data_IF_018287022289
#
_entry.id   IF_018287022289
#
_cell.length_a   1.000
_cell.length_b   1.000
_cell.length_c   1.000
_cell.angle_alpha   90.00
_cell.angle_beta   90.00
_cell.angle_gamma   90.00
#
_symmetry.space_group_name_H-M   'P 1'
#
loop_
_entity.id
_entity.type
_entity.pdbx_description
1 polymer ?
#
# COMPACT_ATOMS: atom_id res chain seq x y z
N UNK A 1 5.33 19.34 -21.53
CA UNK A 1 6.78 18.75 -20.59
C UNK A 1 6.80 17.20 -20.53
N UNK A 2 7.21 16.31 -21.14
CA UNK A 2 7.85 15.30 -20.73
C UNK A 2 8.55 14.90 -19.49
N UNK A 3 7.74 14.97 -17.98
CA UNK A 3 8.66 14.69 -17.55
C UNK A 3 9.05 13.06 -17.60
N UNK A 4 10.52 12.58 -17.80
CA UNK A 4 10.47 11.54 -17.46
C UNK A 4 10.69 11.26 -16.04
N UNK A 5 9.96 10.44 -15.67
CA UNK A 5 10.03 9.59 -14.15
C UNK A 5 11.03 9.67 -14.20
N UNK A 6 12.13 9.57 -13.13
CA UNK A 6 13.05 9.12 -12.78
C UNK A 6 12.55 8.16 -11.75
N UNK A 7 13.56 6.85 -12.54
CA UNK A 7 12.81 5.48 -12.07
C UNK A 7 13.57 5.33 -10.09
N UNK A 8 12.78 6.40 -9.58
CA UNK A 8 13.38 6.81 -8.37
C UNK A 8 13.21 5.33 -7.37
N UNK A 9 13.99 4.24 -7.70
CA UNK A 9 14.17 3.40 -6.61
C UNK A 9 14.31 3.82 -5.09
N UNK A 10 12.98 3.48 -4.29
CA UNK A 10 12.82 3.30 -2.64
C UNK A 10 14.36 2.40 -2.34
N UNK A 11 15.62 3.68 -1.52
CA UNK A 11 15.78 2.73 -0.65
C UNK A 11 15.12 1.55 0.62
N UNK A 12 15.41 0.54 0.48
CA UNK A 12 15.17 -0.83 1.27
C UNK A 12 15.10 -0.19 2.51
N UNK A 13 15.67 0.47 2.82
CA UNK A 13 15.83 0.89 4.52
C UNK A 13 15.22 2.09 4.69
N UNK A 14 14.97 2.59 3.59
CA UNK A 14 13.95 3.81 4.28
C UNK A 14 12.60 3.10 4.56
N UNK A 15 12.08 2.51 3.37
CA UNK A 15 10.87 1.37 3.34
C UNK A 15 10.66 0.93 4.29
N UNK A 16 11.71 0.26 5.04
CA UNK A 16 11.83 -0.61 6.68
C UNK A 16 11.18 0.29 7.55
N UNK A 17 12.14 1.33 7.23
CA UNK A 17 12.13 2.50 8.63
C UNK A 17 10.42 3.30 8.81
N UNK A 18 9.99 3.67 7.71
CA UNK A 18 9.32 4.27 7.07
C UNK A 18 7.97 3.31 7.64
N UNK A 19 7.86 2.03 7.61
CA UNK A 19 7.32 0.67 7.63
C UNK A 19 7.13 0.78 9.00
N UNK A 20 8.02 0.51 10.01
CA UNK A 20 8.22 0.71 11.64
C UNK A 20 7.28 1.63 12.09
N UNK A 21 7.75 2.91 11.91
CA UNK A 21 7.10 4.64 12.20
C UNK A 21 5.50 4.55 11.78
N UNK A 22 4.89 4.42 10.94
CA UNK A 22 3.93 4.21 10.26
C UNK A 22 3.14 3.02 11.43
N UNK A 23 3.30 1.84 11.41
CA UNK A 23 2.98 0.81 12.13
C UNK A 23 2.80 0.94 13.79
N UNK A 24 3.42 1.89 14.65
CA UNK A 24 3.59 2.50 15.52
C UNK A 24 2.57 3.49 15.74
N UNK A 25 2.28 4.33 14.71
CA UNK A 25 1.40 5.61 14.39
C UNK A 25 0.34 4.08 14.44
N UNK A 26 -0.15 3.64 13.59
CA UNK A 26 -1.28 2.87 13.42
C UNK A 26 -1.95 2.33 14.35
N UNK A 27 -0.92 2.01 15.43
CA UNK A 27 -1.13 1.41 16.88
C UNK A 27 -1.94 2.16 17.75
N UNK A 28 -1.75 4.01 17.46
CA UNK A 28 -2.37 4.84 18.60
C UNK A 28 -3.61 5.00 18.09
N UNK A 29 -3.78 5.46 16.49
CA UNK A 29 -4.89 6.10 16.27
C UNK A 29 -5.70 4.96 15.38
N UNK A 30 -5.41 3.61 15.05
CA UNK A 30 -6.14 3.01 13.90
C UNK A 30 -6.67 3.65 12.61
N UNK A 31 -5.85 4.58 12.09
CA UNK A 31 -5.99 5.50 10.74
C UNK A 31 -5.85 4.59 9.71
N UNK A 32 -7.27 4.19 8.98
CA UNK A 32 -6.62 3.19 7.81
C UNK A 32 -5.73 3.88 6.53
N UNK A 33 -5.54 4.39 6.37
CA UNK A 33 -4.90 5.62 5.62
C UNK A 33 -3.33 5.23 5.61
N UNK A 34 -2.85 4.77 7.17
CA UNK A 34 -1.49 4.27 7.41
C UNK A 34 -1.54 2.90 7.29
N UNK A 35 -2.50 2.27 6.99
CA UNK A 35 -2.61 0.40 6.86
C UNK A 35 -2.45 0.73 5.13
N UNK A 36 -3.18 1.68 4.66
CA UNK A 36 -3.04 1.47 2.91
C UNK A 36 -1.28 2.17 2.56
N UNK A 37 -0.62 2.74 3.55
CA UNK A 37 0.51 3.37 3.24
C UNK A 37 1.50 2.16 3.71
N UNK A 38 1.22 1.44 4.54
CA UNK A 38 2.42 0.53 5.19
C UNK A 38 1.80 -0.91 4.12
N UNK A 39 0.37 -1.15 3.43
CA UNK A 39 0.49 -2.31 2.43
C UNK A 39 1.29 -1.75 1.81
N UNK A 40 1.44 -0.85 0.95
CA UNK A 40 1.88 -0.32 -0.35
C UNK A 40 3.65 -0.48 -0.16
N UNK A 41 4.27 0.21 1.12
CA UNK A 41 5.76 -0.08 1.23
C UNK A 41 6.07 -1.40 1.11
N UNK A 42 5.50 -2.36 1.62
CA UNK A 42 5.65 -3.68 1.48
C UNK A 42 5.25 -4.62 -0.01
N UNK A 43 4.43 -3.42 -0.70
CA UNK A 43 4.88 -4.55 -2.44
C UNK A 43 5.70 -3.57 -2.77
N UNK A 44 6.52 -2.45 -2.78
CA UNK A 44 7.98 -1.63 -2.66
C UNK A 44 9.06 -2.95 -2.33
N UNK A 45 8.47 -3.27 -1.32
CA UNK A 45 9.96 -3.86 -1.13
C UNK A 45 9.92 -5.81 -1.31
N UNK A 46 8.54 -5.87 -1.80
CA UNK A 46 8.33 -7.10 -3.02
C UNK A 46 9.09 -7.03 -4.14
N UNK A 47 8.97 -5.80 -5.25
CA UNK A 47 9.46 -5.32 -6.48
C UNK A 47 11.03 -5.30 -6.43
N UNK A 48 12.08 -5.08 -4.93
CA UNK A 48 12.98 -5.15 -4.95
C UNK A 48 13.58 -6.28 -4.14
N UNK A 49 12.86 -7.67 -4.19
CA UNK A 49 12.89 -8.58 -3.61
C UNK A 49 13.93 -9.60 -4.64
N UNK A 50 15.00 -10.10 -4.67
CA UNK A 50 15.61 -11.45 -5.15
C UNK A 50 15.21 -12.75 -4.70
N UNK A 51 15.07 -12.79 -3.24
CA UNK A 51 14.74 -14.06 -2.49
C UNK A 51 13.07 -14.18 -2.06
N UNK A 52 12.64 -15.95 -2.92
CA UNK A 52 11.33 -16.52 -2.85
C UNK A 52 10.94 -15.97 -1.47
N UNK A 53 11.84 -16.60 -0.27
CA UNK A 53 11.33 -16.28 0.68
C UNK A 53 10.76 -15.06 1.44
N UNK A 54 11.48 -14.21 0.73
CA UNK A 54 11.31 -12.27 1.16
C UNK A 54 9.85 -11.89 0.37
N UNK A 55 10.04 -12.06 -0.89
CA UNK A 55 8.95 -11.97 -1.85
C UNK A 55 7.87 -12.34 -0.99
N UNK A 56 7.12 -13.93 -0.27
CA UNK A 56 6.22 -14.42 0.01
C UNK A 56 6.12 -13.74 1.61
N UNK A 57 7.03 -13.21 1.91
CA UNK A 57 7.08 -12.60 3.60
C UNK A 57 6.62 -11.39 3.60
N UNK A 58 6.93 -10.58 1.73
CA UNK A 58 6.48 -9.07 2.02
C UNK A 58 4.74 -8.94 1.46
N UNK A 59 4.64 -10.11 0.06
CA UNK A 59 3.51 -10.33 0.09
C UNK A 59 2.32 -10.67 1.23
N UNK A 60 2.69 -11.13 2.01
CA UNK A 60 1.80 -11.42 3.09
C UNK A 60 1.49 -10.67 4.29
N UNK A 61 2.85 -9.74 4.59
CA UNK A 61 2.51 -8.31 5.15
C UNK A 61 1.53 -7.83 4.31
N UNK A 62 2.15 -7.32 3.37
CA UNK A 62 0.91 -6.25 2.51
C UNK A 62 -0.14 -6.87 2.28
N UNK A 63 -0.76 -7.89 2.27
CA UNK A 63 -2.01 -8.90 2.27
C UNK A 63 -2.83 -8.46 3.71
N UNK A 64 -2.43 -8.60 4.59
CA UNK A 64 -2.83 -8.63 6.10
C UNK A 64 -3.46 -6.92 6.16
N UNK A 65 -1.99 -5.82 5.70
CA UNK A 65 -2.66 -4.40 6.01
C UNK A 65 -3.66 -3.66 4.93
N UNK A 66 -3.57 -4.51 4.11
CA UNK A 66 -4.52 -4.49 2.76
C UNK A 66 -5.68 -4.54 3.26
N UNK A 67 -6.06 -5.76 4.22
CA UNK A 67 -6.97 -6.38 4.50
C UNK A 67 -7.72 -5.15 5.84
N UNK A 68 -6.75 -5.07 6.56
CA UNK A 68 -7.35 -3.80 7.74
C UNK A 68 -7.76 -2.91 7.37
N UNK A 69 -7.12 -2.33 5.94
CA UNK A 69 -7.97 -1.10 5.71
C UNK A 69 -8.99 -1.39 4.44
N UNK A 70 -9.47 -2.84 4.17
CA UNK A 70 -10.81 -2.43 3.45
C UNK A 70 -11.45 -3.01 4.68
N UNK A 71 -11.24 -3.27 5.43
CA UNK A 71 -12.39 -4.06 6.94
C UNK A 71 -12.69 -2.07 7.64
N UNK A 72 -11.51 -1.49 7.57
CA UNK A 72 -12.19 0.13 7.74
C UNK A 72 -13.30 1.11 6.76
N UNK A 73 -12.91 0.31 5.87
CA UNK A 73 -13.61 1.33 4.21
C UNK A 73 -14.98 0.05 4.85
N UNK A 74 -15.74 -0.98 4.71
CA UNK A 74 -16.56 -1.80 4.88
C UNK A 74 -17.82 -1.48 6.11
N UNK A 75 -16.67 -0.87 7.53
CA UNK A 75 -17.58 -0.48 8.13
C UNK A 75 -17.97 0.87 8.49
N UNK A 76 -17.57 1.60 7.08
CA UNK A 76 -17.96 2.77 6.58
C UNK A 76 -19.01 2.50 5.63
N UNK A 77 -20.39 1.96 5.71
CA UNK A 77 -20.72 2.04 4.45
C UNK A 77 -20.96 3.46 3.76
N UNK A 78 -21.30 3.46 2.13
CA UNK A 78 -20.36 3.88 1.61
C UNK A 78 -21.02 5.22 0.76
N UNK A 79 -21.40 6.51 1.21
CA UNK A 79 -21.96 7.45 0.39
C UNK A 79 -21.54 8.28 -0.19
N UNK A 80 -20.11 8.14 -0.75
CA UNK A 80 -19.21 8.84 -1.35
C UNK A 80 -17.90 8.55 -1.72
N UNK A 81 -17.82 7.83 -2.71
CA UNK A 81 -16.30 8.64 -3.49
C UNK A 81 -15.78 7.37 -4.71
N UNK A 82 -16.07 5.70 -4.98
CA UNK A 82 -16.16 5.19 -6.01
C UNK A 82 -17.35 4.31 -6.27
N UNK A 83 -17.74 4.96 -7.49
CA UNK A 83 -18.59 3.69 -7.96
C UNK A 83 -18.11 2.12 -7.77
N UNK A 84 -18.53 1.14 -8.00
CA UNK A 84 -17.89 0.04 -8.57
C UNK A 84 -17.80 -0.34 -10.29
N UNK A 85 -17.09 0.96 -10.73
CA UNK A 85 -16.95 1.04 -12.26
C UNK A 85 -15.40 0.81 -12.75
N UNK A 86 -14.48 0.73 -12.00
CA UNK A 86 -13.02 0.61 -11.64
C UNK A 86 -13.09 0.79 -13.37
N UNK A 87 -13.52 0.47 -14.42
CA UNK A 87 -12.40 0.57 -15.58
C UNK A 87 -13.50 1.43 -16.70
N UNK A 88 -13.21 2.07 -16.81
CA UNK A 88 -13.46 2.99 -18.43
C UNK A 88 -13.09 3.74 -18.98
N UNK A 89 -11.89 3.10 -19.76
CA UNK A 89 -11.05 3.66 -20.98
C UNK A 89 -11.39 2.98 -22.26
N UNK A 90 -12.53 3.64 -23.03
CA UNK A 90 -11.98 3.30 -24.58
C UNK A 90 -13.31 3.85 -25.01
N UNK A 91 -13.13 5.15 -25.87
CA UNK A 91 -12.65 5.70 -27.14
C UNK A 91 -13.48 5.86 -28.10
N UNK A 92 -14.26 7.14 -28.44
CA UNK A 92 -14.46 7.71 -29.35
C UNK A 92 -15.13 9.03 -29.48
#
# INVERSE_FOLDING_TARGET
MNVQLQNTTWSREALMTANFQLQTLYQQDGNPCLALMISRNYHLLLDQSHSLKEQKDWSDKAKIWQKLYSKSRINKIPNVFYDESGLYYDSV
#
